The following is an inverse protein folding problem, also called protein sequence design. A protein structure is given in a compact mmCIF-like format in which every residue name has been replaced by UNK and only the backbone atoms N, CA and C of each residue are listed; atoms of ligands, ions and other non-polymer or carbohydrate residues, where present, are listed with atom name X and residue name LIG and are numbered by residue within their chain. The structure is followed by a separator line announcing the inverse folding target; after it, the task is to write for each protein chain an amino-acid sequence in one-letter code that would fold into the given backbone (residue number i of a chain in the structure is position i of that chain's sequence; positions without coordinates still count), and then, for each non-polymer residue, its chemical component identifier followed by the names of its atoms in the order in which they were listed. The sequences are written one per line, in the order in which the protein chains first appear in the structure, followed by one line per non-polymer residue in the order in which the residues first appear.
data_IF_543213058473
#
_entry.id   IF_543213058473
#
_cell.length_a   1.000
_cell.length_b   1.000
_cell.length_c   1.000
_cell.angle_alpha   90.00
_cell.angle_beta   90.00
_cell.angle_gamma   90.00
#
_symmetry.space_group_name_H-M   'P 1'
#
loop_
_entity.id
_entity.type
_entity.pdbx_description
1 polymer ?
#
# COMPACT_ATOMS: atom_id res chain seq x y z
N UNK A 1 30.89 -3.03 -2.01
CA UNK A 1 29.89 -2.35 -2.08
C UNK A 1 29.69 -1.28 -3.52
N UNK A 2 28.62 -1.29 -3.92
CA UNK A 2 28.76 -0.23 -5.16
C UNK A 2 27.00 0.35 -4.61
N UNK A 3 27.64 1.76 -4.74
CA UNK A 3 26.22 2.89 -4.80
C UNK A 3 25.67 2.59 -5.62
N UNK A 4 24.10 2.81 -5.18
CA UNK A 4 23.44 2.94 -6.42
C UNK A 4 22.86 4.53 -6.20
N UNK A 5 22.47 5.20 -7.61
CA UNK A 5 21.82 6.25 -7.68
C UNK A 5 20.92 6.86 -8.22
N UNK A 6 19.51 7.02 -8.12
CA UNK A 6 18.38 7.54 -8.46
C UNK A 6 18.01 8.86 -8.58
N UNK A 7 17.23 9.10 -9.89
CA UNK A 7 16.94 10.64 -9.88
C UNK A 7 15.75 10.37 -8.91
N UNK A 8 15.01 9.51 -8.85
CA UNK A 8 13.76 9.84 -7.92
C UNK A 8 13.88 8.59 -7.62
N UNK A 9 13.24 8.45 -6.35
CA UNK A 9 12.98 7.57 -4.89
C UNK A 9 11.23 7.91 -4.71
N UNK A 10 10.62 7.07 -5.28
CA UNK A 10 9.13 7.02 -4.31
C UNK A 10 8.71 6.13 -3.15
N UNK A 11 8.60 6.66 -2.27
CA UNK A 11 8.17 5.98 -0.94
C UNK A 11 6.84 5.32 -0.77
N UNK A 12 6.54 4.35 -1.48
CA UNK A 12 5.07 3.49 -0.99
C UNK A 12 4.65 3.39 -2.60
N UNK A 13 4.14 2.46 -2.57
CA UNK A 13 3.64 1.71 -4.17
C UNK A 13 1.85 1.35 -3.95
N UNK A 14 1.58 2.76 -4.03
CA UNK A 14 0.18 2.69 -2.97
C UNK A 14 -0.55 3.34 -4.44
N UNK A 15 -1.31 3.98 -4.74
CA UNK A 15 -2.19 4.49 -6.15
C UNK A 15 -1.95 6.04 -6.66
N UNK A 16 -0.97 7.10 -5.58
CA UNK A 16 -0.29 7.53 -5.92
C UNK A 16 1.08 7.19 -6.20
N UNK A 17 1.63 6.53 -5.27
CA UNK A 17 3.31 6.15 -5.59
C UNK A 17 3.20 5.30 -6.86
N UNK A 18 2.07 4.47 -7.58
CA UNK A 18 2.35 3.82 -8.45
C UNK A 18 2.26 4.68 -9.48
N UNK A 19 1.56 5.69 -9.47
CA UNK A 19 1.03 6.74 -10.67
C UNK A 19 2.86 7.36 -11.10
N UNK A 20 3.03 7.87 -9.78
CA UNK A 20 4.69 8.34 -10.13
C UNK A 20 5.22 7.92 -10.46
N UNK A 21 5.40 6.70 -10.13
CA UNK A 21 6.97 5.82 -10.28
C UNK A 21 7.08 5.53 -12.21
N UNK A 22 5.28 5.18 -12.21
CA UNK A 22 5.49 5.26 -14.36
C UNK A 22 5.31 6.54 -15.07
N UNK A 23 4.97 7.60 -14.26
CA UNK A 23 5.39 8.57 -15.08
C UNK A 23 6.77 9.00 -15.27
N UNK A 24 7.16 9.12 -14.05
CA UNK A 24 8.17 9.58 -13.90
C UNK A 24 9.26 8.53 -14.66
N UNK A 25 9.16 7.52 -14.90
CA UNK A 25 10.16 6.71 -15.78
C UNK A 25 9.88 6.29 -17.33
N UNK A 26 8.31 6.74 -17.15
CA UNK A 26 8.30 7.00 -18.65
C UNK A 26 8.91 6.90 -19.96
N UNK A 27 9.32 8.15 -19.85
CA UNK A 27 10.68 8.45 -20.80
C UNK A 27 12.10 7.98 -20.89
N UNK A 28 12.03 7.27 -19.99
CA UNK A 28 13.33 6.54 -20.08
C UNK A 28 14.54 7.46 -19.47
N UNK A 29 14.57 9.13 -19.28
CA UNK A 29 15.35 9.86 -18.93
C UNK A 29 15.95 9.55 -17.57
N UNK A 30 14.80 9.32 -17.13
CA UNK A 30 15.29 9.11 -15.58
C UNK A 30 15.17 7.52 -14.29
N UNK A 31 15.80 7.78 -13.98
CA UNK A 31 16.13 6.17 -13.25
C UNK A 31 15.30 6.19 -11.51
N UNK A 32 14.09 5.72 -11.88
CA UNK A 32 13.32 5.44 -10.91
C UNK A 32 13.45 4.56 -10.11
N UNK A 33 13.50 4.82 -8.05
CA UNK A 33 13.48 3.34 -7.23
C UNK A 33 11.96 3.91 -6.62
N UNK A 34 11.45 2.92 -6.62
CA UNK A 34 9.95 2.53 -5.75
C UNK A 34 10.32 1.26 -5.03
N UNK A 35 10.13 1.99 -3.25
CA UNK A 35 10.38 1.27 -2.31
C UNK A 35 8.61 0.75 -1.95
N UNK A 36 8.83 -0.32 -1.29
CA UNK A 36 7.74 -1.12 -1.02
C UNK A 36 7.41 -1.57 0.27
N UNK A 37 7.11 -1.29 1.26
CA UNK A 37 7.20 -2.37 2.61
C UNK A 37 6.33 -3.60 2.69
N UNK A 38 5.62 -3.90 2.02
CA UNK A 38 4.64 -4.99 1.52
C UNK A 38 5.03 -6.03 0.47
N UNK A 39 4.18 -6.79 0.78
CA UNK A 39 4.37 -7.80 -0.67
C UNK A 39 3.83 -7.55 -1.89
N UNK A 40 4.58 -8.32 -3.27
CA UNK A 40 3.65 -7.83 -4.42
C UNK A 40 2.20 -7.86 -4.31
N UNK A 41 1.57 -9.09 -3.66
CA UNK A 41 0.31 -9.18 -3.42
C UNK A 41 -0.26 -10.47 -4.44
N UNK A 42 0.84 -10.96 -5.05
CA UNK A 42 0.36 -11.74 -6.33
C UNK A 42 0.25 -13.38 -5.50
N UNK A 43 1.05 -13.33 -4.18
CA UNK A 43 0.42 -14.63 -3.79
C UNK A 43 -0.51 -14.71 -2.89
N UNK A 44 -1.33 -13.58 -2.82
CA UNK A 44 -2.83 -13.73 -2.04
C UNK A 44 -3.61 -13.84 -3.00
N UNK A 45 -4.30 -15.22 -3.21
CA UNK A 45 -5.72 -15.04 -3.87
C UNK A 45 -6.60 -14.04 -3.51
N UNK A 46 -6.59 -13.87 -2.32
CA UNK A 46 -8.09 -13.25 -1.76
C UNK A 46 -7.60 -11.33 -2.51
N UNK A 47 -6.51 -11.03 -3.07
CA UNK A 47 -6.64 -9.64 -3.38
C UNK A 47 -6.80 -9.67 -4.89
N UNK A 48 -7.50 -10.52 -5.66
CA UNK A 48 -7.47 -10.52 -7.23
C UNK A 48 -9.16 -11.18 -7.08
N UNK A 49 -9.76 -11.11 -6.12
CA UNK A 49 -11.55 -11.16 -6.17
C UNK A 49 -12.14 -10.02 -4.98
N UNK A 50 -12.96 -8.94 -5.70
CA UNK A 50 -13.64 -8.39 -5.02
C UNK A 50 -14.14 -8.42 -3.75
N UNK A 51 -14.76 -9.52 -2.59
CA UNK A 51 -14.96 -10.17 -1.84
C UNK A 51 -14.50 -10.28 -1.10
N UNK A 52 -13.06 -10.80 -1.37
CA UNK A 52 -11.62 -10.87 -1.03
C UNK A 52 -11.46 -10.22 0.22
N UNK A 53 -11.56 -8.70 0.09
CA UNK A 53 -11.21 -7.67 0.96
C UNK A 53 -11.57 -8.24 2.45
N UNK A 54 -12.79 -9.27 2.80
CA UNK A 54 -13.15 -9.28 3.81
C UNK A 54 -12.02 -10.14 4.14
N UNK A 55 -11.24 -11.05 3.75
CA UNK A 55 -10.30 -11.72 3.93
C UNK A 55 -8.89 -11.00 4.18
N UNK A 56 -9.23 -9.72 3.83
CA UNK A 56 -7.59 -9.13 3.93
C UNK A 56 -7.47 -8.18 4.65
N UNK A 57 -8.74 -7.26 5.12
CA UNK A 57 -9.14 -6.74 6.14
C UNK A 57 -7.87 -6.27 7.63
N UNK A 58 -8.26 -7.90 8.31
CA UNK A 58 -7.75 -8.19 9.22
C UNK A 58 -6.15 -8.90 9.18
N UNK A 59 -5.49 -8.93 7.95
CA UNK A 59 -4.40 -9.97 7.84
C UNK A 59 -3.36 -8.74 7.99
N UNK A 60 -2.00 -9.13 9.06
CA UNK A 60 -1.19 -8.06 9.19
C UNK A 60 -0.36 -7.83 8.28
N UNK A 61 0.33 -9.50 7.38
CA UNK A 61 0.50 -9.41 6.27
C UNK A 61 0.22 -8.44 5.01
N UNK A 62 -0.78 -7.77 5.04
CA UNK A 62 -1.42 -7.36 3.77
C UNK A 62 -1.89 -5.49 4.12
N UNK A 63 -2.05 -5.77 5.64
CA UNK A 63 -2.43 -4.54 6.54
C UNK A 63 -1.73 -4.05 7.36
N UNK A 64 -1.31 -2.85 7.50
CA UNK A 64 -0.94 -1.98 8.65
C UNK A 64 -1.13 -2.16 10.02
N UNK A 65 -2.67 -2.42 10.18
CA UNK A 65 -3.61 -2.71 11.26
C UNK A 65 -3.94 -1.97 12.19
N UNK A 66 -3.87 -0.47 11.72
CA UNK A 66 -3.62 0.44 11.87
C UNK A 66 -5.18 0.87 13.12
N UNK A 67 -5.39 1.60 14.32
CA UNK A 67 -6.29 1.87 15.23
C UNK A 67 -6.16 3.13 15.69
N UNK A 68 -7.37 4.08 15.60
CA UNK A 68 -7.61 5.43 15.90
C UNK A 68 -7.19 5.40 17.28
N UNK A 69 -7.33 6.83 17.86
CA UNK A 69 -7.54 7.17 19.03
C UNK A 69 -8.86 6.92 19.96
N UNK A 70 -9.21 6.45 20.58
CA UNK A 70 -10.44 7.01 21.27
C UNK A 70 -10.85 8.38 21.52
N UNK A 71 -12.02 8.54 20.89
CA UNK A 71 -12.67 9.84 20.80
C UNK A 71 -13.98 9.63 21.20
N UNK A 72 -14.94 10.82 21.75
CA UNK A 72 -16.10 10.97 22.18
C UNK A 72 -16.87 10.89 21.10
N UNK A 73 -16.47 11.44 20.02
CA UNK A 73 -17.63 11.07 18.68
C UNK A 73 -18.24 9.63 17.92
N UNK A 74 -16.94 8.91 18.43
CA UNK A 74 -17.11 7.31 18.59
C UNK A 74 -17.49 6.46 19.84
N UNK A 75 -18.12 6.88 21.05
CA UNK A 75 -18.49 6.31 22.48
C UNK A 75 -17.01 6.35 22.96
N UNK A 76 -15.78 6.68 22.69
CA UNK A 76 -14.58 6.35 23.18
C UNK A 76 -13.80 5.19 22.54
N UNK A 77 -14.28 4.72 21.50
CA UNK A 77 -13.98 3.62 21.10
C UNK A 77 -12.58 3.68 20.10
N UNK A 78 -12.41 2.45 20.31
CA UNK A 78 -10.93 2.80 18.75
C UNK A 78 -11.11 1.97 17.82
N UNK A 79 -11.35 2.70 16.38
CA UNK A 79 -11.48 2.20 15.52
C UNK A 79 -10.64 1.97 14.58
N UNK A 80 -10.93 0.23 13.99
CA UNK A 80 -9.63 -0.23 12.96
C UNK A 80 -9.59 0.93 11.33
N UNK A 81 -8.04 0.73 11.33
CA UNK A 81 -7.83 1.80 10.43
C UNK A 81 -7.16 1.25 9.73
N UNK A 82 -8.29 0.26 7.89
CA UNK A 82 -7.48 -0.48 7.24
C UNK A 82 -6.05 0.50 6.58
N UNK A 83 -5.33 0.55 6.21
CA UNK A 83 -4.11 0.35 5.29
C UNK A 83 -3.82 -0.46 4.29
N UNK A 84 -3.47 -0.63 3.48
CA UNK A 84 -2.59 -2.22 2.87
C UNK A 84 -1.42 -1.95 2.25
N UNK A 85 -0.50 -2.97 2.70
CA UNK A 85 0.83 -2.89 2.72
C UNK A 85 1.56 -4.21 1.93
N UNK A 86 1.24 -3.50 0.78
CA UNK A 86 1.23 -4.15 -0.40
C UNK A 86 1.43 -3.63 -1.67
N UNK A 87 1.89 -4.25 -2.81
CA UNK A 87 1.86 -3.55 -4.01
C UNK A 87 0.04 -2.63 -4.08
N UNK A 88 0.11 -1.80 -4.66
CA UNK A 88 -1.16 -1.25 -4.69
C UNK A 88 -1.84 -0.31 -3.35
N UNK A 89 -1.32 -0.76 -2.28
CA UNK A 89 -1.56 -0.60 -1.15
C UNK A 89 -2.95 -0.05 -0.81
N UNK A 90 -4.06 0.34 0.07
CA UNK A 90 -5.27 0.17 0.00
C UNK A 90 -6.28 -0.28 -0.92
N UNK A 91 -6.05 0.75 -2.01
CA UNK A 91 -6.86 0.56 -3.06
C UNK A 91 -6.91 -1.19 -3.44
N UNK A 92 -5.87 -2.63 -2.97
CA UNK A 92 -5.52 -3.76 -3.21
C UNK A 92 -6.61 -3.99 -1.85
N UNK A 93 -6.87 -3.66 -0.88
CA UNK A 93 -7.34 -4.50 0.15
C UNK A 93 -8.89 -3.54 0.35
N UNK A 94 -9.38 -2.23 -0.17
CA UNK A 94 -10.32 -1.50 0.06
C UNK A 94 -11.62 -2.22 -0.44
N UNK A 95 -13.05 -1.84 0.70
CA UNK A 95 -14.11 -1.97 0.61
C UNK A 95 -14.84 -1.62 -1.14
N UNK A 96 -14.11 -1.76 -1.78
CA UNK A 96 -14.52 -0.75 -3.19
C UNK A 96 -15.87 0.37 -2.78
#
# INVERSE_FOLDING_TARGET
MTDQTFDYIVIGAGSAGAVLANRLSESGEYNVLCLEAGTEGSDYFWSKIPIGMAKLIDRPAVNWCFSSEPDEGSGGRRIPVPRGKMLGGSSSINGM
#
